data_IF_050513059686
#
_entry.id   IF_050513059686
#
_cell.length_a   1.000
_cell.length_b   1.000
_cell.length_c   1.000
_cell.angle_alpha   90.00
_cell.angle_beta   90.00
_cell.angle_gamma   90.00
#
_symmetry.space_group_name_H-M   'P 1'
#
loop_
_entity.id
_entity.type
_entity.pdbx_description
1 polymer ?
#
# COMPACT_ATOMS: atom_id res chain seq x y z
N UNK A 1 -1.89 -12.66 -2.55
CA UNK A 1 -1.89 -12.02 -1.25
C UNK A 1 -3.33 -12.31 -0.71
N UNK A 2 -3.69 -13.26 0.36
CA UNK A 2 -4.66 -13.63 0.60
C UNK A 2 -4.92 -13.21 1.96
N UNK A 3 -5.66 -11.43 1.95
CA UNK A 3 -5.56 -10.51 3.09
C UNK A 3 -6.93 -9.57 2.54
N UNK A 4 -7.15 -9.42 4.01
CA UNK A 4 -8.26 -7.96 3.78
C UNK A 4 -8.11 -6.52 3.73
N UNK A 5 -6.80 -6.56 3.87
CA UNK A 5 -6.21 -5.53 4.45
C UNK A 5 -4.69 -5.69 3.51
N UNK A 6 -4.13 -5.55 2.12
CA UNK A 6 -2.81 -5.52 1.72
C UNK A 6 -2.15 -4.35 2.21
N UNK A 7 -0.90 -4.52 2.88
CA UNK A 7 0.36 -3.49 2.77
C UNK A 7 1.20 -3.72 1.36
N UNK A 8 1.31 -2.60 0.84
CA UNK A 8 2.25 -2.84 -0.29
C UNK A 8 3.23 -1.12 -0.03
N UNK A 9 4.39 -1.73 -0.44
CA UNK A 9 5.45 -0.36 -0.39
C UNK A 9 5.25 0.73 -1.15
N UNK A 10 5.42 1.87 -0.71
CA UNK A 10 5.08 3.35 -1.60
C UNK A 10 6.68 3.65 -1.58
N UNK A 11 6.72 3.08 -3.14
CA UNK A 11 8.34 4.02 -3.58
C UNK A 11 8.94 2.68 -4.39
N UNK A 12 10.05 2.63 -4.65
CA UNK A 12 10.93 1.79 -5.31
C UNK A 12 12.02 0.90 -4.38
N UNK A 13 11.94 -0.24 -4.89
CA UNK A 13 13.46 -0.53 -3.79
C UNK A 13 15.01 0.12 -4.42
N UNK A 14 15.27 -0.21 -3.55
CA UNK A 14 16.79 1.21 -3.43
C UNK A 14 18.10 0.00 -4.34
N UNK A 15 18.78 0.51 -4.30
CA UNK A 15 20.30 0.10 -5.38
C UNK A 15 21.34 -0.47 -3.80
N UNK A 16 21.75 -0.98 -4.60
CA UNK A 16 23.31 -1.46 -3.80
C UNK A 16 23.75 -0.33 -3.09
N UNK A 17 23.89 0.63 -3.80
CA UNK A 17 25.18 1.90 -3.11
C UNK A 17 24.64 2.66 -2.15
N UNK A 18 22.83 2.39 -2.18
CA UNK A 18 21.71 3.02 -0.85
C UNK A 18 22.20 2.83 0.61
N UNK A 19 22.33 1.39 0.57
CA UNK A 19 22.55 0.89 1.84
C UNK A 19 21.37 0.60 2.57
N UNK A 20 21.11 0.66 3.66
CA UNK A 20 19.43 0.99 4.05
C UNK A 20 19.06 2.20 3.74
N UNK A 21 17.73 1.93 3.18
CA UNK A 21 16.64 3.14 3.40
C UNK A 21 15.25 2.83 4.05
N UNK A 22 14.79 3.98 4.17
CA UNK A 22 13.62 3.74 5.28
C UNK A 22 12.54 4.00 3.59
N UNK A 23 11.15 3.14 3.61
CA UNK A 23 10.40 3.67 3.29
C UNK A 23 9.25 3.19 3.86
N UNK A 24 7.50 3.99 2.95
CA UNK A 24 6.81 3.53 3.82
C UNK A 24 6.05 2.45 3.40
N UNK A 25 5.43 1.76 3.98
CA UNK A 25 4.05 0.81 3.60
C UNK A 25 2.60 1.45 3.66
N UNK A 26 2.38 0.96 2.67
CA UNK A 26 0.92 1.43 3.16
C UNK A 26 -0.32 0.18 2.91
N UNK A 27 -1.28 0.30 4.00
CA UNK A 27 -2.01 -1.10 4.38
C UNK A 27 -3.35 -0.12 3.47
N UNK A 28 -3.92 -0.96 2.43
CA UNK A 28 -5.11 -0.29 1.71
C UNK A 28 -6.34 -1.27 2.71
N UNK A 29 -7.52 -0.05 3.16
CA UNK A 29 -8.89 -0.84 3.46
C UNK A 29 -10.05 -0.42 2.78
N UNK A 30 -9.53 -0.33 1.19
CA UNK A 30 -10.73 0.32 0.07
C UNK A 30 -11.11 1.73 0.57
N UNK A 31 -10.80 2.60 1.64
CA UNK A 31 -11.08 3.76 1.92
C UNK A 31 -12.28 3.79 2.96
N UNK A 32 -12.39 2.36 3.53
CA UNK A 32 -13.17 1.78 4.89
C UNK A 32 -12.31 2.44 5.97
N UNK A 33 -10.89 2.34 5.95
CA UNK A 33 -10.06 3.03 6.79
C UNK A 33 -10.08 4.05 8.06
N UNK A 34 -9.68 4.07 9.19
CA UNK A 34 -9.28 5.41 9.67
C UNK A 34 -9.29 6.81 9.30
N UNK A 35 -8.25 6.58 7.99
CA UNK A 35 -7.50 7.87 7.50
C UNK A 35 -8.50 7.80 5.69
N UNK A 36 -9.58 8.10 5.79
CA UNK A 36 -10.52 8.16 4.15
C UNK A 36 -9.68 9.51 3.33
N UNK A 37 -8.89 10.15 4.44
CA UNK A 37 -8.68 11.85 3.51
C UNK A 37 -7.19 11.10 2.85
N UNK A 38 -6.44 10.08 2.90
CA UNK A 38 -5.29 9.00 2.31
C UNK A 38 -6.22 7.96 1.74
N UNK A 39 -6.57 8.13 0.79
CA UNK A 39 -7.14 7.23 -0.51
C UNK A 39 -6.37 6.73 -0.56
N UNK A 40 -7.01 4.88 -0.56
CA UNK A 40 -6.31 3.98 -0.85
C UNK A 40 -4.67 3.47 0.43
N UNK A 41 -4.55 4.44 1.14
CA UNK A 41 -3.47 4.23 1.92
C UNK A 41 -3.62 4.42 2.90
N UNK A 42 -4.87 4.16 4.14
CA UNK A 42 -5.21 4.52 5.16
C UNK A 42 -4.68 4.20 6.37
N UNK A 43 -3.52 3.36 6.45
CA UNK A 43 -2.46 3.23 7.27
C UNK A 43 -1.06 3.22 6.65
N UNK A 44 -0.09 3.38 7.48
CA UNK A 44 1.33 3.87 7.07
C UNK A 44 2.23 3.19 7.93
N UNK A 45 3.41 2.58 7.29
CA UNK A 45 4.31 2.24 8.48
C UNK A 45 5.38 2.67 7.87
N UNK A 46 6.31 3.04 8.65
CA UNK A 46 8.09 2.99 7.99
C UNK A 46 8.75 1.76 8.34
N UNK A 47 9.18 1.31 7.01
CA UNK A 47 9.84 0.13 7.36
C UNK A 47 11.42 0.42 6.78
N UNK A 48 12.58 -0.94 7.25
CA UNK A 48 13.87 -0.49 6.27
C UNK A 48 13.88 -1.35 5.30
N UNK A 49 14.48 -1.15 4.13
CA UNK A 49 14.74 -1.70 3.11
C UNK A 49 16.33 -1.61 2.93
N UNK A 50 16.76 -2.80 2.46
CA UNK A 50 18.42 -2.90 1.87
C UNK A 50 18.47 -3.88 0.59
N UNK A 51 18.96 -3.36 -0.57
CA UNK A 51 19.55 -4.05 -1.13
C UNK A 51 20.47 -4.33 -1.24
N UNK A 52 21.24 -6.03 -1.23
CA UNK A 52 22.35 -7.12 -1.01
C UNK A 52 22.55 -7.55 -2.65
N UNK A 53 22.20 -7.13 -3.54
CA UNK A 53 22.86 -7.62 -4.69
C UNK A 53 21.93 -8.45 -5.19
N UNK A 54 21.89 -9.48 -4.38
CA UNK A 54 20.88 -11.12 -5.33
C UNK A 54 19.61 -11.34 -4.79
N UNK A 55 19.04 -10.03 -3.44
CA UNK A 55 17.82 -10.14 -2.55
C UNK A 55 18.18 -9.06 -2.02
N UNK A 56 16.58 -8.53 -1.45
CA UNK A 56 16.15 -7.94 -0.87
C UNK A 56 16.04 -8.29 1.22
N UNK A 57 16.69 -7.47 2.05
CA UNK A 57 16.43 -7.57 3.03
C UNK A 57 15.44 -6.39 4.03
N UNK A 58 14.62 -6.50 4.11
CA UNK A 58 13.65 -5.97 5.16
C UNK A 58 13.60 -5.64 6.62
N UNK A 59 13.31 -4.67 6.99
CA UNK A 59 12.99 -4.50 8.55
C UNK A 59 11.86 -4.20 8.79
N UNK A 60 10.58 -5.09 8.87
CA UNK A 60 9.34 -5.03 8.90
C UNK A 60 8.59 -4.47 10.70
N UNK A 61 7.93 -4.02 10.75
CA UNK A 61 7.17 -3.58 11.75
C UNK A 61 5.68 -4.64 11.93
N UNK A 62 5.52 -5.25 12.83
CA UNK A 62 4.26 -5.56 13.54
C UNK A 62 3.40 -4.60 12.48
N UNK A 63 2.19 -5.34 12.12
CA UNK A 63 0.92 -5.19 11.31
C UNK A 63 -0.15 -3.88 12.19
N UNK A 64 -0.45 -3.14 11.70
CA UNK A 64 -1.12 -2.05 12.75
C UNK A 64 -2.68 -3.24 13.41
N UNK A 65 -3.17 -3.80 12.39
CA UNK A 65 -4.32 -5.05 12.89
C UNK A 65 -4.56 -5.61 12.25
N UNK A 66 -5.28 -7.18 12.68
CA UNK A 66 -5.90 -8.24 12.42
C UNK A 66 -5.94 -8.81 10.75
N UNK A 67 -6.39 -7.79 9.69
CA UNK A 67 -6.76 -7.98 9.04
C UNK A 67 -5.75 -7.61 7.87
N UNK A 68 -4.45 -7.11 8.12
CA UNK A 68 -3.62 -6.69 7.87
C UNK A 68 -2.12 -7.38 7.46
N UNK A 69 -2.05 -7.72 5.94
CA UNK A 69 -0.76 -8.51 5.65
C UNK A 69 0.45 -7.82 4.81
N UNK A 70 1.86 -7.60 4.47
CA UNK A 70 2.62 -7.16 4.12
C UNK A 70 2.52 -7.97 2.67
N UNK A 71 2.41 -7.71 1.48
CA UNK A 71 2.21 -8.76 0.17
C UNK A 71 3.66 -8.29 -0.47
N UNK A 72 4.07 -9.79 -1.04
CA UNK A 72 5.57 -9.12 -1.90
C UNK A 72 4.66 -9.80 -3.32
N UNK A 73 5.02 -9.19 -4.56
CA UNK A 73 5.04 -9.71 -5.64
C UNK A 73 5.81 -8.67 -6.56
N UNK A 74 5.53 -9.12 -7.91
CA UNK A 74 5.93 -8.07 -9.40
C UNK A 74 4.78 -7.88 -9.93
N UNK A 75 3.76 -7.51 -9.38
CA UNK A 75 2.31 -6.85 -9.73
C UNK A 75 2.51 -5.31 -9.44
N UNK A 76 2.15 -4.42 -10.46
CA UNK A 76 2.37 -3.33 -10.84
C UNK A 76 0.90 -2.11 -9.78
N UNK A 77 1.59 -1.52 -8.74
CA UNK A 77 0.88 -0.93 -7.78
C UNK A 77 -0.46 0.22 -8.47
N UNK A 78 -1.64 -0.21 -8.21
CA UNK A 78 -2.75 0.49 -8.82
C UNK A 78 -2.01 1.68 -8.70
N UNK A 79 -2.81 2.86 -9.95
CA UNK A 79 -2.60 4.01 -10.38
C UNK A 79 -3.61 5.13 -9.50
N UNK A 80 -3.13 6.58 -8.67
CA UNK A 80 -3.21 7.18 -7.53
C UNK A 80 -4.93 7.21 -7.72
N UNK A 81 -5.73 7.28 -6.67
CA UNK A 81 -7.35 7.07 -6.75
C UNK A 81 -7.85 5.93 -7.49
N UNK A 82 -7.29 4.51 -7.56
CA UNK A 82 -7.87 3.32 -8.11
C UNK A 82 -7.65 1.78 -6.59
N UNK A 83 -7.87 1.60 -6.45
CA UNK A 83 -8.17 -0.15 -5.93
C UNK A 83 -8.04 -1.35 -6.80
N UNK A 84 -7.88 -2.25 -6.14
CA UNK A 84 -8.33 -3.51 -6.38
C UNK A 84 -8.06 -4.55 -4.66
N UNK A 85 -8.70 -5.88 -4.84
CA UNK A 85 -8.33 -6.27 -3.94
C UNK A 85 -7.11 -6.35 -3.01
N UNK A 86 -6.26 -6.69 -3.97
CA UNK A 86 -4.92 -6.93 -3.40
C UNK A 86 -3.94 -5.67 -3.42
N UNK A 87 -4.60 -4.46 -3.93
CA UNK A 87 -3.14 -3.04 -3.70
C UNK A 87 -3.16 -3.23 -5.39
N UNK A 88 -2.82 -4.31 -6.66
CA UNK A 88 -2.17 -3.81 -7.62
C UNK A 88 -3.10 -4.59 -8.69
N UNK A 89 -2.79 -4.33 -10.02
CA UNK A 89 -3.49 -4.35 -10.91
C UNK A 89 -4.13 -5.68 -11.25
N UNK A 90 -5.09 -6.27 -11.63
CA UNK A 90 -6.24 -5.19 -12.41
C UNK A 90 -7.00 -4.46 -11.54
N UNK A 91 -6.86 -3.45 -11.44
CA UNK A 91 -7.65 -2.37 -10.59
C UNK A 91 -9.38 -2.38 -10.76
N UNK A 92 -9.97 -2.54 -10.34
CA UNK A 92 -11.42 -2.76 -10.29
C UNK A 92 -12.43 -1.67 -10.12
N UNK A 93 -11.83 -0.87 -8.92
CA UNK A 93 -12.51 0.31 -8.49
C UNK A 93 -12.06 1.77 -7.74
N UNK A 94 -12.73 2.72 -7.88
CA UNK A 94 -12.05 4.18 -7.00
C UNK A 94 -12.28 3.83 -5.59
N UNK A 95 -10.96 4.37 -5.26
CA UNK A 95 -11.43 4.66 -3.75
C UNK A 95 -12.31 5.61 -3.47
N UNK A 96 -13.08 4.86 -2.55
CA UNK A 96 -13.60 6.22 -1.74
C UNK A 96 -13.44 6.65 -0.85
N UNK A 97 -12.75 8.14 -1.99
CA UNK A 97 -12.24 9.16 -1.40
C UNK A 97 -12.71 10.65 -2.33
N UNK A 98 -12.61 11.13 -3.30
CA UNK A 98 -12.94 11.78 -4.10
C UNK A 98 -14.83 12.35 -3.57
N UNK A 99 -14.16 12.71 -2.25
CA UNK A 99 -15.75 13.71 -1.93
C UNK A 99 -15.69 15.03 -2.76
N UNK A 100 -16.05 15.08 -4.24
CA UNK A 100 -16.80 15.66 -5.20
C UNK A 100 -17.48 15.39 -6.30
N UNK A 101 -17.43 14.37 -6.25
CA UNK A 101 -18.51 13.81 -7.43
C UNK A 101 -19.37 12.79 -7.15
N UNK A 102 -20.26 12.80 -6.14
CA UNK A 102 -21.66 12.14 -6.29
C UNK A 102 -22.56 11.76 -5.05
N UNK A 103 -22.78 13.58 -4.87
CA UNK A 103 -24.25 14.18 -3.88
C UNK A 103 -24.89 14.53 -4.85
N UNK A 104 -25.77 13.92 -5.99
CA UNK A 104 -26.81 15.16 -6.41
C UNK A 104 -27.49 14.05 -5.19
N UNK A 105 -28.02 15.28 -4.89
CA UNK A 105 -29.88 15.05 -3.85
C UNK A 105 -30.79 15.19 -5.17
N UNK A 106 -31.17 14.30 -5.20
CA UNK A 106 -32.56 14.17 -5.18
C UNK A 106 -33.45 14.33 -4.08
#
# INVERSE_FOLDING_TARGET
CVTHAPMWMNGTHPDVADGVVDRTVCANFGGYGPHPERVCCDAQLDVGVKNCGSFYVYYLRGTPSCPVAYCAGSETPCPAGTHSATGFTPCTGKCMGDVRTTYSRD
#
